data_IF_525089359114
#
_entry.id   IF_525089359114
#
_cell.length_a   1.000
_cell.length_b   1.000
_cell.length_c   1.000
_cell.angle_alpha   90.00
_cell.angle_beta   90.00
_cell.angle_gamma   90.00
#
_symmetry.space_group_name_H-M   'P 1'
#
loop_
_entity.id
_entity.type
_entity.pdbx_description
1 polymer ?
#
# COMPACT_ATOMS: atom_id res chain seq x y z
N UNK A 1 26.99 -50.26 -9.44
CA UNK A 1 25.50 -49.56 -9.68
C UNK A 1 24.47 -49.52 -8.63
N UNK A 2 25.06 -48.21 -7.28
CA UNK A 2 25.31 -46.86 -7.71
C UNK A 2 23.36 -46.60 -7.52
N UNK A 3 22.89 -45.76 -7.39
CA UNK A 3 22.80 -44.67 -7.02
C UNK A 3 22.16 -44.31 -5.41
N UNK A 4 22.85 -43.25 -4.80
CA UNK A 4 22.38 -42.30 -4.08
C UNK A 4 21.50 -41.07 -4.56
N UNK A 5 20.71 -40.68 -3.69
CA UNK A 5 19.68 -39.85 -3.76
C UNK A 5 19.58 -38.29 -4.80
N UNK A 6 19.12 -37.26 -4.40
CA UNK A 6 17.46 -37.01 -3.96
C UNK A 6 16.26 -35.96 -4.70
N UNK A 7 15.35 -36.24 -4.33
CA UNK A 7 14.89 -34.71 -5.01
C UNK A 7 13.74 -33.90 -4.16
N UNK A 8 14.62 -33.14 -3.09
CA UNK A 8 13.60 -32.25 -2.70
C UNK A 8 12.64 -31.30 -4.27
N UNK A 9 11.34 -31.02 -4.21
CA UNK A 9 11.04 -30.50 -5.13
C UNK A 9 9.30 -30.47 -4.77
N UNK A 10 8.77 -30.43 -3.66
CA UNK A 10 7.31 -30.38 -3.62
C UNK A 10 7.28 -29.27 -2.22
N UNK A 11 7.58 -28.66 -1.95
CA UNK A 11 7.19 -27.10 -1.94
C UNK A 11 7.73 -25.50 -2.66
N UNK A 12 6.66 -25.79 -3.86
CA UNK A 12 6.94 -24.63 -4.51
C UNK A 12 5.49 -23.89 -5.51
N UNK A 13 4.01 -25.18 -5.03
CA UNK A 13 3.05 -24.66 -6.07
C UNK A 13 1.87 -24.59 -5.21
N UNK A 14 1.95 -23.95 -4.07
CA UNK A 14 0.69 -23.34 -3.48
C UNK A 14 0.44 -21.85 -3.28
N UNK A 15 1.58 -21.00 -4.21
CA UNK A 15 1.63 -19.60 -4.15
C UNK A 15 1.07 -18.97 -5.56
N UNK A 16 -0.04 -19.88 -6.08
CA UNK A 16 -0.10 -19.16 -7.88
C UNK A 16 -1.66 -18.91 -7.88
N UNK A 17 -2.51 -18.77 -6.83
CA UNK A 17 -3.74 -18.24 -7.06
C UNK A 17 -4.05 -16.84 -6.58
N UNK A 18 -3.36 -16.09 -6.69
CA UNK A 18 -3.81 -14.49 -6.68
C UNK A 18 -4.63 -14.58 -7.84
N UNK A 19 -5.74 -14.90 -7.55
CA UNK A 19 -6.97 -14.32 -8.82
C UNK A 19 -6.73 -12.80 -8.84
N UNK A 20 -6.65 -12.97 -10.72
CA UNK A 20 -6.60 -11.69 -11.31
C UNK A 20 -7.71 -11.35 -11.51
N UNK A 21 -8.58 -11.41 -10.80
CA UNK A 21 -10.49 -10.66 -11.09
C UNK A 21 -9.41 -8.41 -10.93
N UNK A 22 -9.36 -8.46 -12.46
CA UNK A 22 -9.52 -7.32 -12.80
C UNK A 22 -10.99 -6.70 -12.80
N UNK A 23 -11.06 -6.70 -11.40
CA UNK A 23 -12.43 -5.76 -10.69
C UNK A 23 -12.52 -4.25 -11.49
N UNK A 24 -13.88 -3.89 -12.23
CA UNK A 24 -13.74 -2.97 -12.77
C UNK A 24 -12.70 -1.48 -11.83
N UNK A 25 -12.00 -1.33 -12.12
CA UNK A 25 -10.95 -0.05 -10.98
C UNK A 25 -11.83 0.88 -10.86
N UNK A 26 -12.74 0.93 -10.04
CA UNK A 26 -13.51 2.10 -9.49
C UNK A 26 -12.82 3.27 -9.44
N UNK A 27 -12.62 3.80 -9.78
CA UNK A 27 -11.73 5.24 -9.58
C UNK A 27 -13.00 5.98 -9.32
N UNK A 28 -13.09 6.83 -8.16
CA UNK A 28 -13.42 7.75 -7.43
C UNK A 28 -13.17 9.18 -8.16
N UNK A 29 -14.01 9.65 -9.16
CA UNK A 29 -13.81 10.83 -10.18
C UNK A 29 -13.72 11.92 -8.73
N UNK A 30 -12.46 12.38 -8.59
CA UNK A 30 -12.08 13.73 -7.69
C UNK A 30 -12.59 13.51 -6.04
N UNK A 31 -11.03 12.09 -5.91
CA UNK A 31 -11.06 11.78 -4.33
C UNK A 31 -10.68 13.17 -3.89
N UNK A 32 -10.96 13.95 -3.04
CA UNK A 32 -10.84 14.93 -2.14
C UNK A 32 -8.76 14.93 -1.12
N UNK A 33 -7.83 15.44 -1.52
CA UNK A 33 -6.77 15.08 -0.56
C UNK A 33 -6.61 14.78 0.90
N UNK A 34 -5.93 14.32 1.45
CA UNK A 34 -5.89 14.23 2.69
C UNK A 34 -5.70 15.44 3.32
N UNK A 35 -6.62 15.88 4.70
CA UNK A 35 -6.25 16.89 5.23
C UNK A 35 -5.03 16.80 6.07
N UNK A 36 -4.14 17.70 6.33
CA UNK A 36 -2.81 18.21 6.50
C UNK A 36 -2.95 17.73 8.19
N UNK A 37 -1.73 16.93 8.87
CA UNK A 37 -2.19 16.15 9.77
C UNK A 37 -0.67 16.70 10.45
N UNK A 38 -0.87 17.68 11.71
CA UNK A 38 -0.17 18.40 12.74
C UNK A 38 0.38 17.68 13.85
N UNK A 39 0.11 16.54 14.00
CA UNK A 39 0.21 15.41 15.17
C UNK A 39 -0.77 16.02 17.07
N UNK A 40 -0.95 17.51 16.57
CA UNK A 40 -1.85 17.32 18.11
C UNK A 40 -2.97 17.24 18.04
N UNK A 41 -3.89 16.60 17.41
CA UNK A 41 -5.06 15.60 18.04
C UNK A 41 -4.97 14.50 17.37
N UNK A 42 -4.44 13.65 18.24
CA UNK A 42 -4.96 12.12 18.02
C UNK A 42 -5.76 11.42 17.05
N UNK A 43 -7.37 12.33 17.72
CA UNK A 43 -8.38 11.84 16.75
C UNK A 43 -8.29 11.46 15.40
N UNK A 44 -7.67 12.36 14.48
CA UNK A 44 -7.32 13.05 13.30
C UNK A 44 -6.56 12.17 12.51
N UNK A 45 -6.08 11.52 13.30
CA UNK A 45 -4.79 10.48 12.91
C UNK A 45 -5.02 9.19 12.49
N UNK A 46 -6.68 9.10 12.41
CA UNK A 46 -7.40 7.73 12.09
C UNK A 46 -7.70 7.60 10.85
N UNK A 47 -8.57 9.27 10.70
CA UNK A 47 -9.04 9.80 9.54
C UNK A 47 -8.06 9.86 8.43
N UNK A 48 -6.69 10.77 8.86
CA UNK A 48 -5.68 10.86 7.80
C UNK A 48 -4.92 9.08 7.38
N UNK A 49 -4.60 8.55 7.92
CA UNK A 49 -4.38 7.34 7.88
C UNK A 49 -5.71 6.62 6.61
N UNK A 50 -6.85 6.94 7.07
CA UNK A 50 -8.13 6.30 5.87
C UNK A 50 -8.21 6.78 4.73
N UNK A 51 -8.05 8.26 4.92
CA UNK A 51 -7.60 9.01 3.22
C UNK A 51 -6.78 8.87 2.57
N UNK A 52 -5.42 8.55 3.22
CA UNK A 52 -4.11 8.05 2.49
C UNK A 52 -4.05 6.91 1.99
N UNK A 53 -4.89 5.68 2.49
CA UNK A 53 -5.12 4.38 1.86
C UNK A 53 -6.16 4.09 1.05
N UNK A 54 -7.54 5.25 0.89
CA UNK A 54 -8.25 5.18 0.07
C UNK A 54 -7.65 5.83 -1.59
N UNK A 55 -6.89 7.49 -0.83
CA UNK A 55 -5.99 7.52 -2.23
C UNK A 55 -5.16 6.34 -2.96
N UNK A 56 -4.86 5.56 -2.07
CA UNK A 56 -3.68 4.58 -2.38
C UNK A 56 -4.53 3.59 -3.34
N UNK A 57 -5.59 3.12 -3.19
CA UNK A 57 -6.30 2.39 -3.88
C UNK A 57 -6.77 2.74 -4.97
N UNK A 58 -7.29 4.00 -4.64
CA UNK A 58 -7.97 4.48 -5.88
C UNK A 58 -7.05 4.56 -7.09
N UNK A 59 -5.76 4.84 -7.09
CA UNK A 59 -4.83 4.84 -7.85
C UNK A 59 -3.72 4.08 -7.57
N UNK A 60 -3.36 2.93 -7.98
CA UNK A 60 -2.45 2.02 -7.77
C UNK A 60 -1.05 1.70 -8.72
N UNK A 61 -1.47 3.04 -9.82
CA UNK A 61 -0.75 2.57 -10.82
C UNK A 61 -0.07 3.96 -10.48
N UNK A 62 -0.36 5.12 -9.82
CA UNK A 62 0.66 5.89 -9.52
C UNK A 62 1.58 5.77 -7.94
N UNK A 63 0.62 4.83 -7.01
CA UNK A 63 0.98 4.32 -6.18
C UNK A 63 1.30 2.58 -5.53
N UNK A 64 2.17 2.31 -7.36
CA UNK A 64 2.70 1.44 -6.47
C UNK A 64 3.84 0.63 -5.75
N UNK A 65 4.38 1.73 -5.57
CA UNK A 65 5.26 1.79 -4.78
C UNK A 65 5.44 2.01 -2.99
N UNK A 66 5.79 1.16 -2.29
CA UNK A 66 5.53 1.78 -0.75
C UNK A 66 6.35 3.04 -0.73
N UNK A 67 7.59 2.71 -1.28
CA UNK A 67 8.12 4.60 -0.98
C UNK A 67 7.68 5.97 -1.48
N UNK A 68 6.46 5.20 -3.04
CA UNK A 68 5.82 6.77 -3.30
C UNK A 68 4.57 6.93 -2.21
N UNK A 69 3.71 6.00 -1.34
CA UNK A 69 2.92 5.86 -0.44
C UNK A 69 3.44 7.03 0.44
N UNK A 70 4.82 6.45 1.53
CA UNK A 70 5.37 6.94 2.53
C UNK A 70 5.28 8.19 1.94
N UNK A 71 6.29 8.96 0.83
CA UNK A 71 6.77 10.32 0.35
C UNK A 71 5.24 11.12 0.17
N UNK A 72 4.23 10.33 -0.41
CA UNK A 72 3.10 11.16 -0.37
C UNK A 72 2.18 11.04 0.66
N UNK A 73 2.16 10.49 2.45
CA UNK A 73 2.05 10.44 3.48
C UNK A 73 2.70 11.81 4.22
N UNK A 74 3.80 11.46 3.75
CA UNK A 74 4.87 12.34 4.52
C UNK A 74 4.37 14.11 3.81
N UNK A 75 4.22 13.84 2.75
CA UNK A 75 4.07 15.44 2.74
C UNK A 75 2.70 15.98 3.02
N UNK A 76 1.70 15.52 3.64
CA UNK A 76 0.73 16.34 4.18
C UNK A 76 1.18 15.77 6.09
N UNK A 77 2.34 15.46 6.24
CA UNK A 77 2.17 15.63 7.33
C UNK A 77 3.47 17.30 8.34
N UNK A 78 2.95 18.14 9.35
CA UNK A 78 2.75 19.27 9.63
C UNK A 78 3.39 19.54 10.70
N UNK A 79 3.87 20.26 11.38
CA UNK A 79 4.47 20.52 12.37
C UNK A 79 6.11 19.94 12.95
N UNK A 80 7.11 20.03 13.88
CA UNK A 80 8.07 20.44 14.50
C UNK A 80 8.53 18.46 14.22
N UNK A 81 8.67 18.39 12.80
CA UNK A 81 9.93 17.68 12.24
C UNK A 81 10.89 18.64 11.49
N UNK A 82 10.57 19.97 11.18
CA UNK A 82 11.36 20.75 11.01
C UNK A 82 11.74 21.90 11.94
N UNK A 83 13.47 21.71 12.32
CA UNK A 83 14.24 22.52 13.42
C UNK A 83 15.54 22.05 13.10
#
# INVERSE_FOLDING_TARGET
MEQMAPIMGQLSQEEARRDNSKSPEFKTPSMKEPDTFDGTQADKLRGFIQSCQLTFHNDPENFFSDSKKVVYSTSFLTGRSGK
#
